data_IF_177569598767
#
_entry.id   IF_177569598767
#
_cell.length_a   1.000
_cell.length_b   1.000
_cell.length_c   1.000
_cell.angle_alpha   90.00
_cell.angle_beta   90.00
_cell.angle_gamma   90.00
#
_symmetry.space_group_name_H-M   'P 1'
#
loop_
_entity.id
_entity.type
_entity.pdbx_description
1 polymer ?
#
# COMPACT_ATOMS: atom_id res chain seq x y z
N UNK A 1 -1.34 11.25 -26.23
CA UNK A 1 -0.24 10.29 -26.57
C UNK A 1 0.09 9.73 -24.55
N UNK A 2 -0.27 9.00 -24.29
CA UNK A 2 -0.26 8.04 -23.09
C UNK A 2 1.07 7.68 -22.60
N UNK A 3 1.76 8.28 -21.64
CA UNK A 3 3.10 8.47 -20.94
C UNK A 3 3.43 7.01 -20.55
N UNK A 4 4.22 6.31 -20.76
CA UNK A 4 4.49 4.46 -20.19
C UNK A 4 4.59 4.67 -18.57
N UNK A 5 4.24 3.71 -18.12
CA UNK A 5 4.07 3.87 -16.91
C UNK A 5 5.04 3.69 -15.88
N UNK A 6 6.21 3.70 -16.10
CA UNK A 6 7.72 4.18 -15.80
C UNK A 6 7.92 5.27 -15.46
N UNK A 7 6.98 6.19 -16.34
CA UNK A 7 7.45 7.52 -16.51
C UNK A 7 6.52 8.32 -15.47
N UNK A 8 5.95 7.33 -14.48
CA UNK A 8 4.69 7.98 -13.73
C UNK A 8 5.00 7.56 -12.30
N UNK A 9 6.18 7.87 -11.31
CA UNK A 9 6.20 7.52 -10.64
C UNK A 9 5.29 8.22 -9.25
N UNK A 10 4.81 9.60 -9.25
CA UNK A 10 3.51 10.43 -9.02
C UNK A 10 2.31 9.39 -8.99
N UNK A 11 2.01 8.86 -9.74
CA UNK A 11 0.93 7.95 -9.40
C UNK A 11 0.97 6.61 -8.43
N UNK A 12 2.19 6.47 -8.45
CA UNK A 12 2.09 5.20 -7.41
C UNK A 12 3.10 5.50 -5.91
N UNK A 13 3.31 6.90 -5.97
CA UNK A 13 3.23 7.55 -5.01
C UNK A 13 2.50 7.83 -3.94
N UNK A 14 1.32 8.87 -4.89
CA UNK A 14 -0.25 9.08 -4.20
C UNK A 14 -0.73 7.93 -3.97
N UNK A 15 -0.27 7.29 -4.63
CA UNK A 15 -1.21 5.82 -3.99
C UNK A 15 -0.61 5.17 -2.88
N UNK A 16 0.36 5.35 -2.41
CA UNK A 16 0.89 4.66 -1.30
C UNK A 16 0.56 5.73 -0.38
N UNK A 17 0.54 7.37 -0.35
CA UNK A 17 0.09 8.59 0.04
C UNK A 17 -1.02 8.41 0.77
N UNK A 18 -2.15 8.10 -0.16
CA UNK A 18 -3.68 7.30 0.35
C UNK A 18 -3.97 6.58 0.89
N UNK A 19 -3.15 5.32 0.67
CA UNK A 19 -2.92 4.21 1.60
C UNK A 19 -1.95 3.84 3.05
N UNK A 20 -1.88 4.73 3.38
CA UNK A 20 -1.01 5.98 4.50
C UNK A 20 -1.83 6.59 5.13
N UNK A 21 -2.60 7.15 4.32
CA UNK A 21 -3.59 8.17 5.16
C UNK A 21 -4.90 7.50 5.64
N UNK A 22 -5.60 6.39 4.95
CA UNK A 22 -6.42 5.82 5.02
C UNK A 22 -6.31 4.66 6.33
N UNK A 23 -4.87 3.70 6.38
CA UNK A 23 -4.54 3.53 7.39
C UNK A 23 -4.58 4.46 8.75
N UNK A 24 -4.08 5.35 9.01
CA UNK A 24 -4.08 6.42 10.01
C UNK A 24 -5.36 6.91 10.41
N UNK A 25 -6.26 6.88 9.15
CA UNK A 25 -7.57 7.49 9.64
C UNK A 25 -8.36 6.07 10.64
N UNK A 26 -8.27 4.51 10.01
CA UNK A 26 -8.53 3.82 10.38
C UNK A 26 -7.88 3.36 12.20
N UNK A 27 -6.86 3.97 12.15
CA UNK A 27 -6.47 3.99 13.46
C UNK A 27 -6.53 4.81 14.10
N UNK A 28 -6.52 5.78 13.80
CA UNK A 28 -7.71 6.86 14.75
C UNK A 28 -8.89 6.22 15.26
N UNK A 29 -9.73 5.83 14.35
CA UNK A 29 -10.89 5.57 14.69
C UNK A 29 -10.86 4.12 15.93
N UNK A 30 -10.03 3.77 15.57
CA UNK A 30 -10.21 2.09 16.22
C UNK A 30 -9.35 2.56 17.95
N UNK A 31 -8.19 3.96 18.28
CA UNK A 31 -8.48 4.17 19.19
C UNK A 31 -9.83 4.85 20.13
N UNK A 32 -10.50 5.95 19.29
CA UNK A 32 -11.97 6.32 20.10
C UNK A 32 -12.59 5.33 20.53
N UNK A 33 -12.53 4.55 19.41
CA UNK A 33 -13.72 2.77 20.04
C UNK A 33 -13.28 2.21 21.34
N UNK A 34 -11.74 2.38 21.63
CA UNK A 34 -11.03 1.52 22.80
C UNK A 34 -10.79 2.51 23.69
N UNK A 35 -11.05 3.55 23.31
CA UNK A 35 -11.33 4.97 24.55
C UNK A 35 -12.66 4.53 25.25
N UNK A 36 -13.62 4.47 23.98
CA UNK A 36 -15.26 4.98 24.39
C UNK A 36 -15.48 3.60 25.39
N UNK A 37 -14.92 2.36 24.85
CA UNK A 37 -14.97 1.08 25.74
C UNK A 37 -14.22 0.89 26.94
N UNK A 38 -13.20 1.46 27.18
CA UNK A 38 -12.61 1.24 28.41
C UNK A 38 -13.40 2.54 29.44
N UNK A 39 -14.39 3.59 28.60
CA UNK A 39 -14.79 4.22 29.69
C UNK A 39 -15.99 3.86 30.42
N UNK A 40 -16.63 2.87 29.05
CA UNK A 40 -18.03 2.25 29.48
C UNK A 40 -17.72 1.41 30.41
N UNK A 41 -16.77 0.14 30.51
CA UNK A 41 -16.65 -0.70 30.99
C UNK A 41 -15.62 -1.32 32.06
N UNK A 42 -14.41 0.12 32.27
CA UNK A 42 -13.52 0.31 33.27
C UNK A 42 -13.87 -0.64 34.29
N UNK A 43 -14.66 -0.65 35.21
CA UNK A 43 -15.06 -1.46 36.33
C UNK A 43 -15.14 -2.84 36.02
N UNK A 44 -15.70 -3.35 35.15
CA UNK A 44 -16.72 -4.53 34.77
C UNK A 44 -15.99 -5.38 33.94
N UNK A 45 -14.81 -5.13 33.18
CA UNK A 45 -14.40 -6.05 32.59
C UNK A 45 -13.55 -5.29 31.53
N UNK A 46 -11.86 -6.33 31.49
CA UNK A 46 -10.78 -5.68 31.28
C UNK A 46 -10.28 -5.86 29.55
N UNK A 47 -9.49 -4.86 29.23
CA UNK A 47 -9.35 -4.54 27.94
C UNK A 47 -9.10 -6.08 27.25
N UNK A 48 -8.80 -7.11 27.48
CA UNK A 48 -8.62 -8.57 26.86
C UNK A 48 -9.51 -9.07 26.69
N UNK A 49 -11.09 -8.90 27.14
CA UNK A 49 -12.41 -8.41 26.79
C UNK A 49 -12.84 -8.16 25.40
N UNK A 50 -12.78 -6.99 25.48
CA UNK A 50 -12.60 -6.15 23.97
C UNK A 50 -11.62 -6.97 22.92
N UNK A 51 -10.88 -7.69 23.62
CA UNK A 51 -9.66 -8.39 22.13
C UNK A 51 -10.03 -9.76 22.01
N UNK A 52 -11.13 -10.15 22.99
CA UNK A 52 -11.19 -11.87 23.00
C UNK A 52 -12.42 -12.57 21.78
N UNK A 53 -11.71 -13.37 21.27
CA UNK A 53 -12.95 -14.33 20.31
C UNK A 53 -14.48 -14.21 21.15
N UNK A 54 -14.97 -14.17 22.16
CA UNK A 54 -16.00 -13.55 23.06
C UNK A 54 -16.82 -12.54 22.09
N UNK A 55 -16.43 -11.37 21.77
CA UNK A 55 -16.55 -10.23 21.09
C UNK A 55 -16.94 -10.67 19.68
N UNK A 56 -16.66 -11.67 19.67
CA UNK A 56 -16.89 -11.92 17.74
C UNK A 56 -18.26 -11.53 17.33
N UNK A 57 -19.18 -12.35 17.97
CA UNK A 57 -20.65 -11.90 17.69
C UNK A 57 -21.18 -10.48 17.53
N UNK A 58 -20.48 -9.56 17.76
CA UNK A 58 -20.71 -8.25 17.91
C UNK A 58 -19.65 -7.52 17.12
N UNK A 59 -18.24 -7.71 16.96
CA UNK A 59 -17.94 -6.43 16.28
C UNK A 59 -16.51 -7.48 15.82
N UNK A 60 -16.63 -8.71 15.51
CA UNK A 60 -15.61 -9.33 14.44
C UNK A 60 -14.62 -9.74 15.36
N UNK A 61 -13.39 -10.02 14.63
CA UNK A 61 -12.48 -10.71 15.30
C UNK A 61 -11.43 -9.75 15.83
N UNK A 62 -11.67 -8.38 16.90
CA UNK A 62 -10.74 -7.13 16.87
C UNK A 62 -9.20 -7.45 16.92
N UNK A 63 -8.89 -8.79 17.64
CA UNK A 63 -7.08 -9.08 17.56
C UNK A 63 -6.58 -9.05 16.53
N UNK A 64 -7.39 -10.18 15.44
CA UNK A 64 -7.38 -10.20 13.99
C UNK A 64 -6.87 -8.55 13.15
N UNK A 65 -8.02 -8.02 13.20
CA UNK A 65 -8.10 -6.41 12.74
C UNK A 65 -6.85 -5.34 13.01
N UNK A 66 -6.31 -5.21 13.90
CA UNK A 66 -5.62 -4.55 15.00
C UNK A 66 -4.11 -5.34 14.57
N UNK A 67 -3.85 -6.47 14.72
CA UNK A 67 -3.08 -7.12 13.93
C UNK A 67 -2.56 -6.24 12.31
N UNK A 68 -3.55 -6.43 11.70
CA UNK A 68 -3.52 -6.43 9.86
C UNK A 68 -3.57 -4.87 9.92
N UNK A 69 -3.79 -3.59 10.49
CA UNK A 69 -3.67 -2.71 10.85
C UNK A 69 -2.26 -2.46 11.18
N UNK A 70 -1.35 -3.19 12.21
CA UNK A 70 -0.14 -2.90 12.19
C UNK A 70 0.46 -3.13 11.48
N UNK A 71 0.76 -4.33 10.63
CA UNK A 71 1.76 -4.61 9.51
C UNK A 71 1.37 -3.60 8.50
N UNK A 72 0.25 -3.64 7.75
CA UNK A 72 -0.35 -2.48 7.12
C UNK A 72 0.47 -0.99 7.09
N UNK A 73 0.62 -0.32 8.37
CA UNK A 73 0.99 1.25 8.96
C UNK A 73 2.52 0.49 8.75
N UNK A 74 2.77 -0.05 9.38
CA UNK A 74 4.75 -0.55 9.34
C UNK A 74 5.12 -0.77 7.90
N UNK A 75 4.33 -1.51 7.07
CA UNK A 75 4.95 -1.71 5.92
C UNK A 75 4.72 -0.53 4.76
N UNK A 76 3.42 -0.06 4.75
CA UNK A 76 3.00 1.53 3.93
C UNK A 76 4.02 2.21 4.19
N UNK A 77 4.28 2.68 5.81
CA UNK A 77 5.32 3.66 6.18
C UNK A 77 6.83 3.63 5.69
N UNK A 78 7.10 2.13 5.74
CA UNK A 78 8.81 1.72 5.28
C UNK A 78 8.91 1.66 3.71
N UNK A 79 7.48 1.35 2.92
CA UNK A 79 7.52 1.56 1.13
C UNK A 79 7.66 3.49 1.25
N UNK A 80 7.03 4.07 1.58
CA UNK A 80 6.92 5.67 1.39
C UNK A 80 8.27 6.43 1.75
N UNK A 81 8.86 5.77 3.37
CA UNK A 81 10.26 6.29 3.72
C UNK A 81 11.62 6.16 2.17
N UNK A 82 11.19 5.09 1.82
CA UNK A 82 12.10 4.13 1.13
C UNK A 82 11.92 4.31 -0.80
N UNK A 83 10.55 5.38 -0.84
CA UNK A 83 10.19 5.33 -2.19
C UNK A 83 11.18 5.59 -3.36
N UNK A 84 12.10 7.06 -2.91
CA UNK A 84 12.86 7.03 -3.87
C UNK A 84 13.66 6.20 -4.67
N UNK A 85 14.37 5.47 -3.55
CA UNK A 85 15.21 4.51 -3.67
C UNK A 85 14.71 3.32 -4.33
N UNK A 86 13.85 2.84 -4.09
CA UNK A 86 12.66 1.79 -4.86
C UNK A 86 12.91 2.06 -6.02
N UNK A 87 12.20 3.38 -6.80
CA UNK A 87 11.33 3.24 -7.85
C UNK A 87 12.26 3.51 -8.53
N UNK A 88 13.85 3.86 -8.28
CA UNK A 88 15.24 3.93 -9.28
C UNK A 88 15.49 2.67 -9.52
N UNK A 89 16.05 1.83 -8.79
CA UNK A 89 16.54 0.49 -8.89
C UNK A 89 15.74 -0.65 -8.97
N UNK A 90 14.38 0.00 -10.09
CA UNK A 90 12.92 -0.89 -10.17
C UNK A 90 12.27 -1.56 -8.73
N UNK A 91 10.83 -1.37 -8.91
CA UNK A 91 9.91 -2.33 -8.45
C UNK A 91 10.55 -4.04 -8.36
N UNK A 92 10.18 -4.41 -6.67
CA UNK A 92 11.00 -5.45 -6.59
C UNK A 92 9.68 -6.73 -7.09
N UNK A 93 9.85 -7.83 -6.93
CA UNK A 93 9.02 -8.67 -7.03
C UNK A 93 8.33 -8.78 -6.05
N UNK A 94 9.04 -8.60 -4.89
CA UNK A 94 8.71 -8.50 -3.48
C UNK A 94 7.63 -7.32 -3.12
N UNK A 95 7.68 -6.19 -3.73
CA UNK A 95 6.78 -5.27 -3.46
C UNK A 95 5.55 -5.54 -4.28
N UNK A 96 5.57 -6.34 -5.31
CA UNK A 96 3.91 -6.89 -5.78
C UNK A 96 3.55 -8.38 -4.93
N UNK A 97 4.45 -9.03 -4.22
CA UNK A 97 4.30 -9.74 -2.88
C UNK A 97 3.63 -9.83 -1.68
N UNK A 98 4.27 -8.51 -1.04
CA UNK A 98 4.09 -7.46 -0.20
C UNK A 98 2.27 -7.05 -0.36
N UNK A 99 2.19 -6.08 -1.66
CA UNK A 99 1.12 -5.47 -1.55
C UNK A 99 -0.42 -6.76 -1.67
N UNK A 100 0.11 -7.71 -2.29
CA UNK A 100 -0.81 -9.04 -2.76
C UNK A 100 -1.39 -9.75 -1.18
N UNK A 101 -0.13 -9.84 -0.17
CA UNK A 101 0.02 -10.50 1.05
C UNK A 101 -1.04 -9.41 1.94
N UNK A 102 -0.83 -8.28 1.84
CA UNK A 102 -1.95 -6.95 2.40
C UNK A 102 -3.34 -7.05 1.93
N UNK A 103 -3.61 -7.43 0.84
CA UNK A 103 -4.76 -7.42 -0.01
C UNK A 103 -5.68 -8.77 0.73
N UNK A 104 -4.94 -9.60 0.48
CA UNK A 104 -5.76 -10.81 1.32
C UNK A 104 -5.80 -10.72 2.56
N UNK A 105 -4.71 -10.40 3.82
CA UNK A 105 -5.22 -10.02 5.21
C UNK A 105 -6.64 -8.88 5.16
N UNK A 106 -6.29 -7.91 4.29
CA UNK A 106 -7.68 -6.81 4.48
C UNK A 106 -8.77 -7.64 4.03
N UNK A 107 -8.55 -8.39 3.32
CA UNK A 107 -9.88 -8.87 2.55
C UNK A 107 -10.44 -10.29 3.65
N UNK A 108 -9.36 -11.14 4.51
CA UNK A 108 -9.76 -11.80 5.73
C UNK A 108 -10.67 -11.03 6.77
N UNK A 109 -10.01 -9.88 7.11
CA UNK A 109 -10.41 -8.88 8.33
C UNK A 109 -11.54 -8.53 7.65
N UNK A 110 -12.01 -8.13 6.59
CA UNK A 110 -13.16 -7.02 6.06
C UNK A 110 -14.46 -8.30 6.30
N UNK A 111 -13.89 -9.53 6.06
CA UNK A 111 -15.28 -10.89 5.88
C UNK A 111 -15.39 -10.58 7.42
N UNK A 112 -14.32 -10.56 8.00
CA UNK A 112 -14.90 -11.11 9.67
C UNK A 112 -15.25 -10.21 10.47
N UNK A 113 -15.22 -8.85 9.72
CA UNK A 113 -15.41 -7.76 10.24
C UNK A 113 -17.14 -7.40 9.76
N UNK A 114 -17.63 -7.64 8.84
CA UNK A 114 -18.69 -7.65 8.27
C UNK A 114 -19.68 -8.86 8.70
N UNK A 115 -19.55 -9.92 9.49
CA UNK A 115 -19.13 -11.41 9.97
C UNK A 115 -20.80 -11.28 10.98
N UNK A 116 -21.15 -10.52 11.44
CA UNK A 116 -22.24 -10.02 12.53
C UNK A 116 -23.17 -9.48 11.85
N UNK A 117 -23.04 -8.54 10.99
CA UNK A 117 -23.93 -8.23 9.75
C UNK A 117 -24.74 -9.76 9.18
N UNK A 118 -24.04 -10.01 8.84
CA UNK A 118 -24.62 -10.72 8.01
C UNK A 118 -25.45 -12.09 8.71
N UNK A 119 -25.09 -12.32 9.94
CA UNK A 119 -25.92 -12.73 11.15
C UNK A 119 -27.43 -12.44 11.61
N UNK A 120 -27.42 -11.37 10.74
CA UNK A 120 -29.09 -10.46 11.11
C UNK A 120 -28.50 -9.35 12.61
N UNK A 121 -27.53 -9.36 12.73
CA UNK A 121 -27.26 -7.72 13.55
C UNK A 121 -27.44 -6.71 12.91
N UNK A 122 -28.33 -6.06 13.18
CA UNK A 122 -29.00 -4.63 12.98
C UNK A 122 -27.99 -3.58 13.44
N UNK A 123 -27.08 -2.76 12.14
CA UNK A 123 -26.54 -1.60 12.30
C UNK A 123 -27.29 -0.67 12.14
N UNK A 124 -28.43 -0.35 13.15
CA UNK A 124 -28.92 0.57 13.50
C UNK A 124 -28.33 1.75 14.48
N UNK A 125 -27.73 2.33 14.14
CA UNK A 125 -27.02 3.04 15.39
C UNK A 125 -27.85 4.01 15.61
N UNK A 126 -29.13 4.35 15.38
CA UNK A 126 -30.21 4.99 15.97
C UNK A 126 -31.45 4.07 16.17
N UNK A 127 -32.17 4.82 17.36
CA UNK A 127 -33.42 4.46 17.88
C UNK A 127 -33.50 4.72 19.29
N UNK A 128 -34.94 5.86 18.49
CA UNK A 128 -35.29 6.52 19.90
C UNK A 128 -36.37 5.84 20.84
N UNK A 129 -35.54 4.26 21.00
CA UNK A 129 -36.43 3.10 21.83
C UNK A 129 -36.20 3.54 23.27
N UNK A 130 -35.14 4.39 23.83
CA UNK A 130 -34.07 4.08 25.07
C UNK A 130 -33.52 5.07 25.67
N UNK A 131 -34.65 6.48 25.48
CA UNK A 131 -34.83 7.18 26.50
C UNK A 131 -33.51 8.24 26.57
N UNK A 132 -33.32 9.12 27.49
CA UNK A 132 -32.50 10.42 27.23
C UNK A 132 -31.27 10.18 27.52
N UNK A 133 -30.95 8.84 28.54
CA UNK A 133 -29.78 9.15 29.15
C UNK A 133 -28.93 7.72 28.84
N UNK A 134 -29.54 7.23 27.49
CA UNK A 134 -28.33 5.83 27.52
C UNK A 134 -27.55 6.75 25.86
N UNK A 135 -26.11 7.20 26.96
CA UNK A 135 -24.62 6.92 26.35
C UNK A 135 -24.41 7.46 25.03
N UNK A 136 -24.41 8.59 24.56
CA UNK A 136 -23.07 9.25 23.55
C UNK A 136 -22.34 8.25 23.66
N UNK A 137 -21.52 8.17 24.54
CA UNK A 137 -20.87 7.00 24.03
C UNK A 137 -20.55 5.50 22.98
N UNK A 138 -22.21 4.68 23.31
CA UNK A 138 -22.71 4.08 22.73
C UNK A 138 -22.54 4.28 21.21
N UNK A 139 -23.19 5.51 21.08
CA UNK A 139 -23.59 6.46 19.51
C UNK A 139 -22.02 6.74 18.57
N UNK A 140 -20.97 7.20 19.32
CA UNK A 140 -20.18 7.00 18.53
C UNK A 140 -18.73 5.57 18.47
N UNK A 141 -18.93 4.47 19.40
CA UNK A 141 -18.31 3.59 19.36
C UNK A 141 -19.18 2.31 18.38
N UNK A 142 -20.49 3.08 18.12
CA UNK A 142 -21.31 2.34 16.87
C UNK A 142 -21.22 2.77 15.38
N UNK A 143 -20.95 4.33 15.62
CA UNK A 143 -20.45 5.08 14.34
C UNK A 143 -19.10 4.78 14.09
N UNK A 144 -17.67 4.65 15.09
CA UNK A 144 -16.76 4.28 14.89
C UNK A 144 -16.77 2.83 14.16
N UNK A 145 -16.83 1.83 14.31
CA UNK A 145 -17.02 0.49 13.88
C UNK A 145 -17.25 0.64 12.25
N UNK A 146 -19.08 1.66 11.98
CA UNK A 146 -19.02 1.25 10.70
C UNK A 146 -18.31 2.21 10.00
N UNK A 147 -17.33 3.38 10.31
CA UNK A 147 -16.56 4.01 9.52
C UNK A 147 -15.21 3.30 9.87
N UNK A 148 -14.98 2.69 10.63
CA UNK A 148 -13.92 1.73 10.66
C UNK A 148 -13.50 0.63 9.46
N UNK A 149 -15.15 -0.08 9.60
CA UNK A 149 -15.35 -1.04 8.25
C UNK A 149 -15.06 -0.67 7.01
N UNK A 150 -15.95 0.95 6.50
CA UNK A 150 -15.90 1.38 5.06
C UNK A 150 -14.25 1.39 4.73
N UNK A 151 -13.70 2.27 5.72
CA UNK A 151 -12.27 2.40 5.64
C UNK A 151 -11.67 1.15 5.25
N UNK A 152 -11.71 -0.19 5.98
CA UNK A 152 -11.21 -1.38 5.47
C UNK A 152 -11.34 -2.07 4.69
N UNK A 153 -12.85 -1.65 3.80
CA UNK A 153 -13.30 -2.02 2.66
C UNK A 153 -12.45 -1.24 1.29
N UNK A 154 -12.16 0.33 1.71
CA UNK A 154 -11.69 1.27 0.76
C UNK A 154 -9.82 0.62 0.69
N UNK A 155 -9.40 -0.24 1.93
CA UNK A 155 -8.33 -0.89 2.22
C UNK A 155 -8.00 -1.86 1.09
N UNK A 156 -8.66 -2.80 0.67
CA UNK A 156 -9.26 -3.73 0.02
C UNK A 156 -8.95 -3.32 -1.53
N UNK A 157 -10.13 -2.11 -1.57
CA UNK A 157 -9.60 -1.80 -2.78
C UNK A 157 -8.64 -1.16 -2.97
N UNK A 158 -7.61 -0.48 -2.63
CA UNK A 158 -6.38 0.08 -2.70
C UNK A 158 -5.51 -0.32 -3.21
N UNK A 159 -5.22 -1.92 -2.24
CA UNK A 159 -4.53 -2.92 -2.25
C UNK A 159 -4.33 -3.66 -3.72
N UNK A 160 -5.58 -4.37 -4.26
CA UNK A 160 -6.06 -4.20 -5.33
C UNK A 160 -5.73 -3.52 -6.53
N UNK A 161 -6.15 -2.39 -6.44
CA UNK A 161 -5.47 -1.44 -7.27
C UNK A 161 -3.84 -1.41 -7.65
N UNK A 162 -3.31 -1.38 -6.17
CA UNK A 162 -2.07 -1.32 -5.92
C UNK A 162 -1.15 -2.56 -7.60
N UNK A 163 -1.84 -3.49 -6.49
CA UNK A 163 -1.13 -4.90 -6.82
C UNK A 163 -1.28 -4.82 -8.73
N UNK A 164 -2.67 -4.52 -9.13
CA UNK A 164 -2.92 -4.66 -10.80
C UNK A 164 -1.26 -3.50 -10.98
N UNK A 165 -1.33 -2.16 -10.43
CA UNK A 165 -0.44 -1.30 -10.94
C UNK A 165 0.89 -2.06 -11.12
N UNK A 166 1.59 -2.41 -10.60
CA UNK A 166 2.47 -3.07 -9.84
C UNK A 166 3.07 -4.48 -10.77
N UNK A 167 2.01 -5.21 -11.03
CA UNK A 167 1.94 -6.32 -11.74
C UNK A 167 2.17 -6.09 -13.77
N UNK A 168 1.45 -4.71 -13.70
CA UNK A 168 1.47 -4.09 -14.87
C UNK A 168 2.99 -3.55 -14.95
N UNK A 169 3.70 -2.95 -13.86
CA UNK A 169 4.92 -1.93 -13.94
C UNK A 169 5.60 -3.02 -14.24
N UNK A 170 5.81 -4.03 -13.13
CA UNK A 170 6.76 -5.72 -13.72
C UNK A 170 7.15 -5.84 -15.04
N UNK A 171 5.36 -6.60 -15.47
CA UNK A 171 5.38 -6.65 -17.21
C UNK A 171 6.43 -5.71 -17.91
N UNK A 172 5.89 -4.51 -17.97
CA UNK A 172 6.31 -3.92 -18.75
C UNK A 172 7.54 -3.46 -18.68
N UNK A 173 8.55 -3.59 -17.52
CA UNK A 173 10.17 -3.40 -17.45
C UNK A 173 10.52 -4.79 -17.69
N UNK A 174 10.59 -5.91 -17.51
CA UNK A 174 10.85 -7.32 -18.02
C UNK A 174 10.96 -7.22 -19.23
N UNK A 175 9.86 -6.64 -20.20
CA UNK A 175 9.86 -6.89 -21.26
C UNK A 175 10.74 -5.65 -22.08
N UNK A 176 11.20 -4.54 -21.74
CA UNK A 176 12.22 -3.92 -22.07
C UNK A 176 13.37 -4.41 -22.00
N UNK A 177 13.87 -4.98 -20.65
CA UNK A 177 15.05 -5.31 -20.52
C UNK A 177 15.26 -7.10 -21.19
N UNK A 178 14.65 -7.81 -21.67
CA UNK A 178 14.20 -8.15 -22.51
C UNK A 178 14.86 -8.17 -24.01
N UNK A 179 13.83 -6.92 -24.30
CA UNK A 179 14.19 -6.58 -25.63
C UNK A 179 15.69 -5.86 -26.01
N UNK A 180 15.87 -4.95 -25.28
CA UNK A 180 17.35 -4.28 -25.14
C UNK A 180 18.93 -5.72 -25.23
N UNK A 181 18.30 -6.27 -24.20
CA UNK A 181 19.95 -7.83 -24.52
C UNK A 181 19.73 -8.37 -25.78
N UNK A 182 18.63 -8.47 -26.50
CA UNK A 182 18.55 -8.99 -27.78
C UNK A 182 19.12 -8.21 -28.71
N UNK A 183 19.37 -6.94 -28.68
CA UNK A 183 19.72 -5.97 -29.53
C UNK A 183 21.38 -6.08 -29.25
N UNK A 184 21.64 -5.97 -28.26
CA UNK A 184 23.15 -6.37 -27.64
C UNK A 184 23.83 -7.65 -27.70
N UNK A 185 23.16 -8.53 -28.13
CA UNK A 185 23.76 -10.38 -28.58
C UNK A 185 23.59 -10.40 -29.87
N UNK A 186 23.17 -9.09 -30.76
CA UNK A 186 22.82 -9.55 -32.04
C UNK A 186 23.97 -8.81 -33.05
N UNK A 187 25.25 -8.10 -32.14
CA UNK A 187 25.91 -7.36 -33.07
C UNK A 187 27.18 -8.26 -32.55
N UNK A 188 27.76 -9.05 -31.84
CA UNK A 188 28.81 -9.74 -32.13
C UNK A 188 29.39 -10.67 -33.00
N UNK A 189 28.27 -10.92 -33.76
CA UNK A 189 28.90 -11.96 -35.02
C UNK A 189 28.99 -11.74 -36.67
N UNK A 190 29.74 -10.84 -36.36
CA UNK A 190 30.86 -10.74 -37.77
C UNK A 190 31.34 -8.88 -37.93
N UNK A 191 32.81 -8.78 -37.80
CA UNK A 191 33.72 -8.80 -38.54
C UNK A 191 34.99 -9.26 -38.16
N UNK A 192 35.65 -10.51 -38.69
CA UNK A 192 37.22 -10.35 -38.48
C UNK A 192 37.64 -9.54 -40.08
N UNK A 193 37.83 -7.92 -40.13
CA UNK A 193 39.23 -7.71 -40.45
C UNK A 193 39.45 -6.39 -40.59
N UNK A 194 40.70 -6.08 -40.17
CA UNK A 194 42.01 -4.82 -39.81
C UNK A 194 41.03 -3.36 -40.65
N UNK A 195 40.75 -2.86 -40.34
CA UNK A 195 42.18 -1.44 -40.41
C UNK A 195 42.11 -0.18 -39.26
N UNK A 196 42.67 0.34 -38.93
CA UNK A 196 42.65 1.24 -38.03
C UNK A 196 41.42 2.38 -38.41
N UNK A 197 40.81 3.51 -37.87
CA UNK A 197 40.70 4.84 -37.61
C UNK A 197 39.68 5.23 -36.18
N UNK A 198 39.95 6.05 -35.73
CA UNK A 198 39.49 6.66 -34.62
C UNK A 198 37.36 7.14 -35.22
N UNK A 199 37.01 5.81 -34.11
CA UNK A 199 35.25 6.77 -34.30
C UNK A 199 34.77 6.18 -32.93
N UNK A 200 34.54 7.14 -31.83
CA UNK A 200 33.71 7.29 -30.91
C UNK A 200 32.72 6.36 -31.10
N UNK A 201 32.46 5.07 -30.66
CA UNK A 201 31.00 4.17 -30.35
C UNK A 201 30.35 4.67 -29.68
N UNK A 202 28.84 5.46 -30.51
CA UNK A 202 27.74 6.04 -29.87
C UNK A 202 27.05 4.96 -29.62
N UNK A 203 27.16 4.25 -28.32
CA UNK A 203 26.32 3.49 -27.71
C UNK A 203 25.21 3.97 -27.26
N UNK A 204 24.02 3.66 -28.46
CA UNK A 204 22.80 4.22 -28.59
C UNK A 204 22.52 3.79 -26.59
N UNK A 205 22.50 4.52 -26.01
CA UNK A 205 22.05 4.35 -24.20
C UNK A 205 20.92 4.27 -24.58
N UNK A 206 19.76 3.46 -23.79
CA UNK A 206 18.14 3.84 -23.32
C UNK A 206 18.40 4.86 -22.64
N UNK A 207 16.83 6.20 -22.61
CA UNK A 207 16.80 6.93 -21.89
C UNK A 207 16.78 7.03 -20.65
N UNK A 208 16.33 5.28 -20.44
CA UNK A 208 16.47 4.88 -18.89
C UNK A 208 17.60 4.82 -18.33
N UNK A 209 18.93 4.27 -19.09
CA UNK A 209 19.83 4.68 -18.98
C UNK A 209 20.84 5.77 -18.56
N UNK A 210 20.54 6.53 -19.50
CA UNK A 210 20.22 7.84 -20.07
C UNK A 210 20.10 9.00 -18.86
N UNK A 211 19.00 9.08 -18.49
CA UNK A 211 18.49 9.58 -17.31
C UNK A 211 19.18 8.87 -15.64
N UNK A 212 19.71 7.67 -16.01
CA UNK A 212 20.19 6.94 -14.52
C UNK A 212 22.06 7.85 -14.93
N UNK A 213 22.57 7.27 -16.15
CA UNK A 213 23.71 8.49 -16.09
C UNK A 213 23.92 9.86 -15.82
N UNK A 214 22.82 10.86 -16.05
CA UNK A 214 22.61 12.12 -15.62
C UNK A 214 22.77 12.12 -14.24
N UNK A 215 22.14 11.89 -12.98
CA UNK A 215 22.03 11.40 -11.61
C UNK A 215 23.23 11.19 -10.73
N UNK A 216 23.87 9.97 -11.50
CA UNK A 216 25.63 9.92 -10.85
C UNK A 216 26.20 10.67 -11.04
N UNK A 217 26.33 11.08 -12.32
CA UNK A 217 27.32 12.53 -12.45
C UNK A 217 26.83 14.04 -12.16
N UNK A 218 26.38 14.01 -10.58
CA UNK A 218 25.60 15.04 -9.81
C UNK A 218 26.50 16.39 -10.50
N UNK A 219 26.47 17.30 -10.27
CA UNK A 219 26.78 18.76 -11.25
C UNK A 219 28.21 18.71 -11.34
N UNK A 220 29.13 18.92 -11.97
CA UNK A 220 30.36 18.64 -11.59
C UNK A 220 30.27 20.55 -11.55
N UNK A 221 30.66 21.06 -10.60
CA UNK A 221 31.41 22.40 -10.33
C UNK A 221 32.50 22.75 -11.60
N UNK A 222 32.25 23.15 -12.58
CA UNK A 222 33.34 23.97 -12.90
C UNK A 222 33.83 25.32 -12.38
N UNK A 223 34.98 25.27 -11.45
CA UNK A 223 35.49 26.26 -11.47
C UNK A 223 36.61 26.54 -12.31
N UNK A 224 35.86 27.60 -12.94
CA UNK A 224 36.90 28.50 -13.90
C UNK A 224 37.78 29.55 -12.85
N UNK A 225 38.97 29.12 -13.16
CA UNK A 225 39.77 30.15 -12.48
C UNK A 225 40.40 31.20 -13.34
#
# INVERSE_FOLDING_TARGET
>A
MVKPLHERPILFQRLRILQLTTVLLIIFLEIIQTITFIGQFKDTKPLAYYLSPVTFKLCGIKLLYHVVIGLTFLSTTYYFMRFSHRWYHGPYQTDIYVDLTLFYLWVIAGFTNVFPLLKGVKMECLNDAFGPNVEFLLRVECNGYLFSTIFGWIMIIEFFISTMLYLRLWKTRNWWDKNTNVVDDGSEKSINMTNDDETSSNEILSPYEQHRLKLNLGPRIQMDS
#
